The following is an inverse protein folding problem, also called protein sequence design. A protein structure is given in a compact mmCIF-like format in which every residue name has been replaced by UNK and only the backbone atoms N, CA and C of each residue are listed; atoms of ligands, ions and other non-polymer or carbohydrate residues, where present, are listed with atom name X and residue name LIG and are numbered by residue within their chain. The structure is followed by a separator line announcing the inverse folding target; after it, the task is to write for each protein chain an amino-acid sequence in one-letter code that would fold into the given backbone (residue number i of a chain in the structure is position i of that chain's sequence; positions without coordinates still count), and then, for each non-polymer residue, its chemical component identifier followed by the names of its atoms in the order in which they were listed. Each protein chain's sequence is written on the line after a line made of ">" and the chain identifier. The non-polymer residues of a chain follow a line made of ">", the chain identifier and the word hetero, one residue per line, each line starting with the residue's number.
data_IF_474687292541
#
_entry.id   IF_474687292541
#
_cell.length_a   1.000
_cell.length_b   1.000
_cell.length_c   1.000
_cell.angle_alpha   90.00
_cell.angle_beta   90.00
_cell.angle_gamma   90.00
#
_symmetry.space_group_name_H-M   'P 1'
#
loop_
_entity.id
_entity.type
_entity.pdbx_description
1 polymer ?
#
# COMPACT_ATOMS: atom_id res chain seq x y z
N UNK A 1 40.33 -55.09 -9.84
CA UNK A 1 40.18 -54.57 -8.46
C UNK A 1 39.76 -52.87 -9.15
N UNK A 2 38.64 -52.91 -9.78
CA UNK A 2 38.33 -51.15 -10.20
C UNK A 2 36.58 -51.17 -9.42
N UNK A 3 37.38 -49.99 -8.26
CA UNK A 3 36.05 -49.30 -8.21
C UNK A 3 35.13 -48.57 -8.83
N UNK A 4 34.17 -48.63 -9.32
CA UNK A 4 33.13 -47.76 -10.18
C UNK A 4 32.79 -46.74 -8.80
N UNK A 5 32.77 -45.52 -9.02
CA UNK A 5 32.17 -44.61 -7.88
C UNK A 5 31.12 -44.14 -8.89
N UNK A 6 29.68 -44.85 -7.75
CA UNK A 6 28.82 -44.22 -8.15
C UNK A 6 28.40 -42.10 -7.39
N UNK A 7 28.15 -41.53 -8.50
CA UNK A 7 27.85 -39.87 -8.11
C UNK A 7 26.60 -40.34 -8.11
N UNK A 8 25.98 -40.15 -6.38
CA UNK A 8 24.70 -39.50 -6.26
C UNK A 8 24.86 -38.48 -6.28
N UNK A 9 24.09 -37.82 -7.46
CA UNK A 9 23.71 -36.05 -7.25
C UNK A 9 22.85 -35.98 -6.61
N UNK A 10 22.93 -35.03 -4.94
CA UNK A 10 22.32 -34.59 -4.49
C UNK A 10 21.35 -33.59 -5.47
N UNK A 11 19.97 -34.17 -5.78
CA UNK A 11 18.98 -32.84 -5.97
C UNK A 11 18.66 -32.36 -4.59
N UNK A 12 18.82 -31.48 -4.31
CA UNK A 12 18.21 -30.16 -3.55
C UNK A 12 16.75 -30.11 -4.23
N UNK A 13 15.94 -30.48 -3.93
CA UNK A 13 14.33 -30.45 -3.47
C UNK A 13 14.24 -28.70 -3.05
N UNK A 14 14.28 -28.07 -3.83
CA UNK A 14 14.08 -26.63 -3.15
C UNK A 14 12.42 -26.79 -2.59
N UNK A 15 11.97 -26.44 -1.82
CA UNK A 15 10.53 -26.46 -1.54
C UNK A 15 10.59 -24.77 -2.50
N UNK A 16 10.03 -24.88 -3.90
CA UNK A 16 9.44 -23.61 -4.02
C UNK A 16 7.97 -22.82 -3.69
N UNK A 17 8.15 -21.99 -3.26
CA UNK A 17 7.35 -21.12 -3.27
C UNK A 17 7.39 -20.73 -4.49
N UNK A 18 6.06 -20.40 -4.95
CA UNK A 18 5.86 -20.27 -6.07
C UNK A 18 6.54 -18.75 -6.66
N UNK A 19 7.43 -18.47 -7.01
CA UNK A 19 7.92 -17.07 -6.89
C UNK A 19 7.10 -15.76 -7.53
N UNK A 20 6.25 -14.86 -7.10
CA UNK A 20 5.23 -14.40 -7.28
C UNK A 20 5.79 -13.00 -8.40
N UNK A 21 4.79 -12.43 -9.77
CA UNK A 21 4.97 -11.34 -10.08
C UNK A 21 4.36 -10.09 -9.25
N UNK A 22 5.30 -9.40 -8.64
CA UNK A 22 5.17 -8.52 -7.40
C UNK A 22 4.75 -6.98 -8.38
N UNK A 23 3.81 -6.56 -8.22
CA UNK A 23 4.28 -4.63 -8.85
C UNK A 23 4.16 -3.95 -7.39
N UNK A 24 5.48 -2.59 -7.37
CA UNK A 24 5.37 -2.25 -5.92
C UNK A 24 4.89 -0.48 -6.30
N UNK A 25 4.54 -0.03 -5.51
CA UNK A 25 4.48 1.52 -5.72
C UNK A 25 4.44 2.40 -4.22
N UNK A 26 4.14 3.32 -3.65
CA UNK A 26 3.96 4.00 -3.04
C UNK A 26 3.27 6.02 -3.10
N UNK A 27 3.48 6.52 -2.40
CA UNK A 27 3.01 7.82 -2.51
C UNK A 27 4.01 8.88 -1.93
N UNK A 28 5.32 7.98 -1.02
CA UNK A 28 6.70 9.03 -0.89
C UNK A 28 7.58 9.04 -2.03
N UNK A 29 7.06 8.60 -3.19
CA UNK A 29 8.19 8.38 -3.92
C UNK A 29 9.36 7.34 -4.55
N UNK A 30 9.67 7.42 -5.33
CA UNK A 30 10.30 5.82 -6.25
C UNK A 30 11.85 6.13 -5.58
N UNK A 31 11.99 7.13 -4.61
CA UNK A 31 13.20 7.47 -3.85
C UNK A 31 13.39 6.96 -2.04
N UNK A 32 12.62 6.68 -1.99
CA UNK A 32 11.68 6.25 -0.27
C UNK A 32 12.68 4.91 0.06
N UNK A 33 13.23 5.07 1.19
CA UNK A 33 14.03 3.81 2.11
C UNK A 33 13.00 2.99 2.44
N UNK A 34 11.76 3.23 2.73
CA UNK A 34 10.87 2.06 3.13
C UNK A 34 10.96 0.86 1.57
N UNK A 35 10.35 1.94 0.86
CA UNK A 35 10.15 1.19 -1.07
C UNK A 35 11.06 0.05 -1.51
N UNK A 36 12.33 1.25 -1.20
CA UNK A 36 13.70 0.37 -1.84
C UNK A 36 13.82 -0.53 -1.19
N UNK A 37 13.95 -0.70 0.55
CA UNK A 37 14.19 -2.26 1.00
C UNK A 37 13.20 -3.34 1.31
N UNK A 38 12.03 -2.70 0.67
CA UNK A 38 10.60 -3.71 0.79
C UNK A 38 11.11 -4.14 -1.02
N UNK A 39 12.09 -3.44 -1.78
CA UNK A 39 11.95 -4.28 -3.51
C UNK A 39 13.57 -5.17 -3.26
N UNK A 40 14.43 -4.90 -2.12
CA UNK A 40 15.52 -4.92 -2.49
C UNK A 40 15.03 -6.81 -1.28
N UNK A 41 14.16 -6.80 -0.04
CA UNK A 41 14.06 -7.92 0.02
C UNK A 41 13.16 -9.12 -0.44
N UNK A 42 12.25 -8.52 -1.18
CA UNK A 42 11.27 -9.41 -1.96
C UNK A 42 12.25 -10.08 -3.35
N UNK A 43 12.93 -9.41 -3.62
CA UNK A 43 14.04 -9.72 -5.03
C UNK A 43 14.79 -10.63 -3.72
N UNK A 44 15.63 -10.47 -2.72
CA UNK A 44 16.07 -11.78 -2.26
C UNK A 44 15.31 -12.74 -1.83
N UNK A 45 13.83 -12.97 -1.77
CA UNK A 45 13.35 -13.90 -1.24
C UNK A 45 12.88 -14.73 -2.99
N UNK A 46 12.86 -14.05 -4.04
CA UNK A 46 12.91 -14.83 -5.43
C UNK A 46 11.89 -14.38 -5.84
N UNK A 47 11.27 -12.95 -5.74
CA UNK A 47 9.81 -12.81 -6.34
C UNK A 47 10.40 -12.03 -7.48
N UNK A 48 9.77 -11.92 -8.80
CA UNK A 48 9.72 -11.39 -10.54
C UNK A 48 8.84 -9.46 -9.65
N UNK A 49 9.85 -8.85 -9.32
CA UNK A 49 9.35 -7.30 -8.20
C UNK A 49 9.49 -6.33 -9.41
N UNK A 50 8.88 -5.90 -9.94
CA UNK A 50 8.44 -4.37 -10.20
C UNK A 50 8.31 -3.17 -9.57
N UNK A 51 8.80 -2.18 -9.71
CA UNK A 51 8.10 -0.91 -8.93
C UNK A 51 8.06 0.10 -10.19
N UNK A 52 7.20 1.02 -9.52
CA UNK A 52 6.38 1.74 -10.57
C UNK A 52 5.97 3.16 -9.27
N UNK A 53 6.50 3.95 -9.12
CA UNK A 53 6.57 5.33 -7.82
C UNK A 53 6.12 6.90 -8.16
N UNK A 54 5.67 7.31 -7.77
CA UNK A 54 6.33 9.22 -8.16
C UNK A 54 7.49 9.02 -8.46
N UNK A 55 7.41 10.60 -9.02
CA UNK A 55 8.65 10.67 -9.17
C UNK A 55 9.19 11.83 -8.55
N UNK A 56 7.99 12.00 -7.46
CA UNK A 56 8.25 13.21 -6.33
C UNK A 56 7.48 12.65 -5.02
N UNK A 57 7.52 13.20 -3.81
CA UNK A 57 6.40 12.95 -3.05
C UNK A 57 4.89 13.41 -3.06
N UNK A 58 3.87 12.68 -3.19
CA UNK A 58 2.44 12.64 -3.49
C UNK A 58 1.44 12.57 -2.25
N UNK A 59 1.74 12.81 -0.49
CA UNK A 59 1.01 12.54 0.30
C UNK A 59 -0.11 13.34 -0.04
N UNK A 60 -1.08 12.94 0.69
CA UNK A 60 -3.01 13.16 0.69
C UNK A 60 -3.59 13.48 -0.80
N UNK A 61 -3.04 12.53 -1.54
CA UNK A 61 -3.42 12.81 -2.87
C UNK A 61 -4.93 11.57 -2.95
N UNK A 62 -5.24 10.93 -1.69
CA UNK A 62 -6.30 9.54 -1.91
C UNK A 62 -6.28 8.77 -3.53
N UNK A 63 -7.58 8.93 -3.94
CA UNK A 63 -8.25 8.22 -4.85
C UNK A 63 -7.69 9.15 -6.11
N UNK A 64 -6.74 10.26 -5.93
CA UNK A 64 -6.65 11.02 -7.03
C UNK A 64 -5.80 10.79 -8.79
N UNK A 65 -6.29 10.53 -9.66
CA UNK A 65 -5.77 9.86 -10.88
C UNK A 65 -5.33 10.77 -11.81
N UNK A 66 -4.32 11.89 -11.11
CA UNK A 66 -3.82 12.76 -11.96
C UNK A 66 -2.44 12.47 -12.93
N UNK A 67 -2.92 11.99 -14.35
CA UNK A 67 -1.82 11.92 -15.50
C UNK A 67 -1.20 13.38 -15.76
N UNK A 68 0.64 13.51 -15.91
CA UNK A 68 0.94 14.45 -15.99
C UNK A 68 0.29 15.23 -17.52
N UNK A 69 0.52 16.22 -17.73
CA UNK A 69 0.67 16.80 -19.46
C UNK A 69 1.58 17.32 -19.71
N UNK A 70 2.72 16.78 -18.78
CA UNK A 70 4.22 17.48 -19.83
C UNK A 70 5.04 16.18 -19.61
N UNK A 71 5.46 16.04 -21.08
CA UNK A 71 6.32 15.20 -21.71
C UNK A 71 7.67 14.68 -20.86
N UNK A 72 8.21 16.04 -20.03
CA UNK A 72 9.23 15.81 -19.11
C UNK A 72 9.23 16.19 -18.14
N UNK A 73 9.85 16.65 -16.65
CA UNK A 73 10.34 16.70 -15.49
C UNK A 73 10.68 17.73 -15.52
N UNK A 74 9.48 19.12 -14.82
CA UNK A 74 9.63 20.09 -15.06
C UNK A 74 10.11 21.17 -13.74
N UNK A 75 10.34 19.74 -12.90
CA UNK A 75 11.56 20.18 -11.62
C UNK A 75 12.25 18.72 -11.34
N UNK A 76 13.34 18.47 -11.07
CA UNK A 76 14.23 17.13 -10.32
C UNK A 76 13.07 16.14 -9.68
N UNK A 77 13.14 14.98 -9.75
CA UNK A 77 12.85 13.97 -9.00
C UNK A 77 12.68 14.15 -7.55
N UNK A 78 12.05 13.04 -6.60
CA UNK A 78 12.56 13.34 -4.95
C UNK A 78 14.04 12.62 -5.11
N UNK A 79 14.66 13.95 -4.38
CA UNK A 79 16.45 13.59 -3.97
C UNK A 79 16.96 14.17 -4.91
N UNK A 80 17.03 14.74 -6.32
CA UNK A 80 17.50 14.98 -7.11
C UNK A 80 18.40 13.97 -7.92
N UNK A 81 17.17 12.88 -7.90
CA UNK A 81 17.98 11.41 -8.57
C UNK A 81 17.63 11.48 -10.13
N UNK A 82 16.39 11.78 -10.66
CA UNK A 82 16.74 12.47 -11.96
C UNK A 82 16.77 13.96 -12.28
N UNK A 83 17.32 14.51 -13.26
CA UNK A 83 17.42 15.61 -13.52
C UNK A 83 16.02 16.38 -13.77
N UNK A 84 15.88 17.84 -14.01
CA UNK A 84 14.99 18.96 -14.73
C UNK A 84 14.97 18.32 -16.39
N UNK A 85 14.02 18.05 -16.79
CA UNK A 85 13.80 17.79 -18.47
C UNK A 85 14.28 16.58 -18.99
N UNK A 86 14.49 15.21 -17.62
CA UNK A 86 14.15 13.78 -18.29
C UNK A 86 12.84 13.53 -18.83
N UNK A 87 12.25 12.76 -19.32
CA UNK A 87 11.63 12.41 -19.45
C UNK A 87 10.44 12.12 -18.45
N UNK A 88 8.40 12.45 -18.53
CA UNK A 88 7.98 12.02 -17.29
C UNK A 88 7.86 10.96 -16.58
N UNK A 89 7.86 9.73 -17.75
CA UNK A 89 8.43 8.43 -17.19
C UNK A 89 9.83 7.35 -17.40
N UNK A 90 10.14 6.99 -16.72
CA UNK A 90 11.39 6.23 -16.75
C UNK A 90 11.75 5.29 -15.76
N UNK A 91 12.61 5.15 -15.71
CA UNK A 91 13.93 4.03 -14.62
C UNK A 91 14.59 4.83 -14.19
N UNK A 92 15.17 4.25 -13.34
CA UNK A 92 16.48 4.39 -12.31
C UNK A 92 17.72 4.34 -12.95
N UNK A 93 18.26 4.74 -13.01
CA UNK A 93 19.74 4.42 -13.76
C UNK A 93 20.54 3.55 -13.77
N UNK A 94 20.22 2.85 -12.41
CA UNK A 94 21.18 1.76 -11.55
C UNK A 94 19.99 0.22 -11.70
N UNK A 95 18.80 0.39 -11.85
CA UNK A 95 17.86 -0.77 -11.63
C UNK A 95 16.84 -0.47 -12.45
N UNK A 96 17.02 -1.36 -13.91
CA UNK A 96 15.62 -1.27 -14.99
C UNK A 96 14.50 -1.69 -14.80
N UNK A 97 14.08 -2.33 -13.03
CA UNK A 97 12.80 -2.60 -12.96
C UNK A 97 11.92 -1.64 -11.73
N UNK A 98 13.04 -0.60 -11.32
CA UNK A 98 12.44 0.70 -10.72
C UNK A 98 11.90 1.79 -11.39
N UNK A 99 10.73 2.28 -11.82
CA UNK A 99 10.76 2.77 -12.51
C UNK A 99 9.94 4.55 -11.62
N UNK A 100 10.16 5.60 -12.33
CA UNK A 100 8.95 6.84 -11.91
C UNK A 100 8.47 7.23 -12.54
N UNK A 101 7.25 7.86 -11.91
CA UNK A 101 6.38 8.42 -12.86
C UNK A 101 6.08 10.13 -12.32
N UNK A 102 5.65 10.69 -13.33
CA UNK A 102 5.40 12.35 -12.93
C UNK A 102 3.84 12.21 -12.64
N UNK A 103 3.39 11.65 -11.73
CA UNK A 103 1.88 11.96 -11.25
C UNK A 103 1.23 11.30 -10.19
N UNK A 104 -0.03 11.47 -9.91
CA UNK A 104 -0.51 10.30 -8.48
C UNK A 104 -0.21 8.85 -8.46
N UNK A 105 -0.18 8.43 -7.17
CA UNK A 105 0.13 7.09 -6.88
C UNK A 105 -0.99 6.12 -7.90
N UNK A 106 -2.12 6.58 -7.85
CA UNK A 106 -3.23 5.83 -8.66
C UNK A 106 -2.87 5.44 -10.55
N UNK A 107 -2.62 7.24 -10.35
CA UNK A 107 -1.53 7.46 -12.03
C UNK A 107 -0.85 6.52 -12.35
N UNK A 108 0.39 6.64 -11.41
CA UNK A 108 1.50 5.30 -11.30
C UNK A 108 1.13 3.52 -11.46
N UNK A 109 0.08 3.79 -10.79
CA UNK A 109 -0.41 2.29 -10.85
C UNK A 109 -0.95 1.32 -12.27
N UNK A 110 -1.98 2.88 -12.78
CA UNK A 110 -2.24 2.14 -14.30
C UNK A 110 -1.38 2.42 -15.14
N UNK A 111 -0.08 3.72 -15.09
CA UNK A 111 1.06 3.37 -16.22
C UNK A 111 1.93 2.26 -15.73
N UNK A 112 1.86 1.80 -14.89
CA UNK A 112 2.59 0.40 -14.29
C UNK A 112 1.93 -0.44 -15.35
N UNK A 113 0.37 -0.88 -15.02
CA UNK A 113 -0.39 -1.91 -15.45
C UNK A 113 -0.45 -1.72 -17.29
N UNK A 114 -0.69 -0.87 -17.61
CA UNK A 114 -1.09 -0.44 -18.98
C UNK A 114 0.52 -0.20 -20.07
N UNK A 115 1.23 0.48 -19.56
CA UNK A 115 2.57 0.88 -19.97
C UNK A 115 3.70 -0.28 -19.79
N UNK A 116 4.32 0.14 -18.55
CA UNK A 116 5.73 -0.37 -17.68
C UNK A 116 5.69 -1.74 -18.30
N UNK A 117 4.54 -2.61 -17.64
CA UNK A 117 4.77 -4.34 -17.60
C UNK A 117 4.62 -4.30 -18.95
N UNK A 118 3.27 -4.23 -19.90
CA UNK A 118 3.42 -5.11 -21.10
C UNK A 118 4.19 -4.89 -22.16
N UNK A 119 5.60 -3.29 -21.82
CA UNK A 119 6.64 -3.05 -22.69
C UNK A 119 7.81 -4.13 -21.80
N UNK A 120 7.89 -4.02 -20.69
CA UNK A 120 9.37 -3.78 -20.43
C UNK A 120 8.98 -4.78 -19.72
N UNK A 121 8.48 -5.62 -18.72
CA UNK A 121 8.24 -7.11 -18.20
C UNK A 121 8.03 -8.42 -19.01
N UNK A 122 8.49 -9.39 -18.21
CA UNK A 122 8.21 -10.61 -19.32
C UNK A 122 6.63 -11.04 -18.51
N UNK A 123 5.98 -10.33 -17.85
CA UNK A 123 4.21 -10.43 -17.31
C UNK A 123 3.51 -8.77 -17.70
N UNK A 124 2.32 -9.15 -18.19
CA UNK A 124 1.94 -7.73 -18.07
C UNK A 124 0.50 -7.81 -16.88
N UNK A 125 0.31 -8.87 -16.57
CA UNK A 125 -0.77 -8.39 -15.21
C UNK A 125 -0.10 -9.22 -14.22
N UNK A 126 0.44 -8.57 -12.82
CA UNK A 126 1.07 -8.93 -12.00
C UNK A 126 0.26 -9.93 -10.75
N UNK A 127 0.54 -10.33 -10.14
CA UNK A 127 -0.28 -11.42 -9.05
C UNK A 127 -0.19 -10.73 -8.24
N UNK A 128 0.33 -9.72 -7.40
CA UNK A 128 -0.01 -9.63 -6.45
C UNK A 128 0.35 -7.47 -6.36
N UNK A 129 -0.07 -6.59 -6.32
CA UNK A 129 0.46 -5.42 -6.08
C UNK A 129 0.58 -5.37 -4.56
N UNK A 130 1.79 -4.33 -3.91
CA UNK A 130 2.12 -4.27 -2.75
C UNK A 130 2.32 -2.35 -2.53
N UNK A 131 1.53 -1.69 -1.74
CA UNK A 131 2.19 -0.33 -2.13
C UNK A 131 2.42 0.26 -0.59
N UNK A 132 3.32 1.07 -0.23
CA UNK A 132 4.01 1.74 0.80
C UNK A 132 5.82 0.71 0.78
N UNK A 133 6.11 0.43 1.77
CA UNK A 133 5.53 1.51 3.35
C UNK A 133 5.67 2.55 3.16
N UNK A 134 4.49 3.33 3.98
CA UNK A 134 4.54 4.57 3.66
C UNK A 134 4.80 4.97 4.75
N UNK A 135 5.64 6.46 4.96
CA UNK A 135 6.27 7.10 6.33
C UNK A 135 5.15 7.66 6.84
N UNK A 136 4.52 7.04 8.02
CA UNK A 136 2.92 7.78 8.79
C UNK A 136 2.46 6.44 8.52
N UNK A 137 1.08 6.22 9.84
CA UNK A 137 -0.10 5.43 9.40
C UNK A 137 -1.07 5.95 8.82
N UNK A 138 -2.13 5.49 8.47
CA UNK A 138 -3.27 5.44 6.95
C UNK A 138 -3.98 5.11 7.93
N UNK A 139 -4.59 5.53 9.43
CA UNK A 139 -5.48 5.16 10.69
C UNK A 139 -7.26 5.21 9.77
N UNK A 140 -7.63 4.66 10.32
CA UNK A 140 -9.33 4.77 9.77
C UNK A 140 -9.48 5.09 8.73
N UNK A 141 -11.17 5.19 8.68
CA UNK A 141 -11.89 5.28 7.58
C UNK A 141 -11.43 6.83 6.71
N UNK A 142 -11.07 7.96 7.35
CA UNK A 142 -11.10 8.97 7.12
C UNK A 142 -9.83 9.08 6.36
N UNK A 143 -8.72 8.76 6.93
CA UNK A 143 -6.94 9.01 6.41
C UNK A 143 -6.90 7.86 5.52
N UNK A 144 -7.47 6.47 5.13
CA UNK A 144 -7.83 5.95 4.17
C UNK A 144 -8.13 6.62 2.71
N UNK A 145 -9.32 7.61 3.03
CA UNK A 145 -9.58 7.77 1.56
C UNK A 145 -8.43 9.37 1.51
N UNK A 146 -7.97 9.76 2.12
CA UNK A 146 -7.07 11.01 1.57
C UNK A 146 -5.83 10.08 1.54
N UNK A 147 -5.14 8.71 1.31
CA UNK A 147 -3.59 8.08 1.66
C UNK A 147 -3.76 8.46 0.15
N UNK A 148 -2.51 8.17 -0.04
CA UNK A 148 -1.72 8.11 -2.00
C UNK A 148 -1.56 6.86 -1.77
N UNK A 149 -0.90 5.73 -0.88
CA UNK A 149 -0.88 4.92 -0.66
C UNK A 149 -1.97 3.71 -0.63
N UNK A 150 -2.91 4.11 -0.08
CA UNK A 150 -4.32 3.56 0.23
C UNK A 150 -4.80 3.48 -1.83
N UNK A 151 -4.70 5.03 -2.13
CA UNK A 151 -5.22 5.09 -4.20
C UNK A 151 -4.21 4.65 -4.62
N UNK A 152 -3.31 3.78 -4.08
CA UNK A 152 -2.59 3.29 -5.26
C UNK A 152 -2.81 1.55 -5.39
N UNK A 153 -3.46 1.03 -4.42
CA UNK A 153 -3.78 -0.56 -4.18
C UNK A 153 -5.33 -0.63 -4.06
N UNK A 154 -5.98 1.08 -4.11
CA UNK A 154 -7.59 0.89 -4.63
C UNK A 154 -7.92 0.60 -6.01
N UNK A 155 -6.67 1.38 -6.56
CA UNK A 155 -6.63 1.56 -8.18
C UNK A 155 -6.38 0.06 -9.15
N UNK A 156 -5.28 -0.46 -7.91
CA UNK A 156 -5.42 -2.09 -8.54
C UNK A 156 -6.25 -3.11 -8.26
N UNK A 157 -7.20 -2.79 -7.02
CA UNK A 157 -8.12 -3.83 -6.81
C UNK A 157 -9.39 -3.61 -7.65
N UNK A 158 -9.86 -2.22 -7.33
CA UNK A 158 -10.80 -2.01 -9.23
C UNK A 158 -10.36 -2.50 -10.44
N UNK A 159 -9.46 -3.03 -10.72
CA UNK A 159 -8.61 -3.89 -11.54
C UNK A 159 -9.02 -5.31 -11.63
N UNK A 160 -9.52 -5.37 -10.24
CA UNK A 160 -9.70 -7.09 -10.09
C UNK A 160 -8.09 -7.87 -9.68
N UNK A 161 -6.99 -6.94 -9.22
CA UNK A 161 -5.64 -7.63 -8.96
C UNK A 161 -5.76 -6.99 -7.18
N UNK A 162 -5.46 -8.18 -6.60
CA UNK A 162 -5.14 -8.57 -5.00
C UNK A 162 -3.89 -7.13 -4.89
N UNK A 163 -4.72 -6.53 -4.27
CA UNK A 163 -3.86 -5.27 -3.75
C UNK A 163 -3.75 -5.20 -1.82
N UNK A 164 -2.24 -5.09 -1.58
CA UNK A 164 -2.18 -4.61 -0.05
C UNK A 164 -1.37 -3.41 0.08
N UNK A 165 -1.79 -2.71 0.81
CA UNK A 165 -1.55 -1.25 1.27
C UNK A 165 -0.53 -1.12 2.73
N UNK A 166 0.57 -1.26 3.00
CA UNK A 166 1.59 -1.07 4.43
C UNK A 166 1.41 0.92 4.33
N UNK A 167 1.46 0.79 5.61
CA UNK A 167 2.07 2.04 6.37
C UNK A 167 2.85 1.63 7.50
N UNK A 168 3.91 2.43 7.98
CA UNK A 168 4.49 2.33 9.11
C UNK A 168 5.20 3.80 9.99
N UNK A 169 5.56 3.31 11.13
CA UNK A 169 5.45 4.58 11.94
C UNK A 169 6.74 4.98 12.09
N UNK A 170 7.31 5.38 10.93
CA UNK A 170 8.88 6.04 10.88
C UNK A 170 9.79 6.94 10.31
N UNK A 171 10.39 7.35 10.14
CA UNK A 171 11.11 8.76 9.98
C UNK A 171 11.25 8.57 8.31
N UNK A 172 11.61 9.46 7.35
CA UNK A 172 11.40 9.73 5.81
C UNK A 172 12.96 9.28 6.09
N UNK A 173 13.75 8.37 5.58
CA UNK A 173 14.84 8.66 4.76
C UNK A 173 15.17 8.69 3.11
N UNK A 174 16.25 8.87 2.64
CA UNK A 174 16.42 8.73 0.89
C UNK A 174 17.08 7.16 1.19
N UNK A 175 16.79 6.54 -0.24
CA UNK A 175 17.39 4.78 0.08
C UNK A 175 18.81 4.47 -0.11
N UNK A 176 19.43 5.86 -0.41
CA UNK A 176 20.91 6.18 -0.14
C UNK A 176 21.84 6.09 0.82
N UNK A 177 20.82 7.01 1.60
CA UNK A 177 21.24 6.93 3.29
C UNK A 177 20.94 5.69 4.50
N UNK A 178 19.99 4.54 3.36
CA UNK A 178 19.68 3.32 4.75
C UNK A 178 21.13 2.08 4.08
N UNK A 179 22.29 2.90 4.96
CA UNK A 179 23.44 2.13 5.00
C UNK A 179 23.77 0.82 5.38
N UNK A 180 22.63 0.37 6.67
CA UNK A 180 22.70 -0.43 6.85
C UNK A 180 20.85 -1.46 8.09
N UNK A 181 21.03 -2.72 7.85
CA UNK A 181 19.90 -3.51 8.28
C UNK A 181 19.38 -3.00 9.64
N UNK A 182 19.85 -1.98 10.35
CA UNK A 182 19.07 -1.56 11.55
C UNK A 182 18.99 -0.21 11.19
N UNK A 183 18.63 0.11 10.50
CA UNK A 183 17.77 1.51 10.12
C UNK A 183 16.24 0.80 10.36
N UNK A 184 15.69 1.89 10.39
CA UNK A 184 14.20 1.75 10.64
C UNK A 184 13.17 2.14 9.61
N UNK A 185 13.45 2.02 8.41
CA UNK A 185 13.66 1.77 7.00
C UNK A 185 13.56 -0.06 6.43
N UNK A 186 14.52 -0.14 6.98
CA UNK A 186 14.63 -1.62 6.92
C UNK A 186 13.81 -2.88 7.46
N UNK A 187 13.37 -2.43 8.98
CA UNK A 187 12.66 -3.04 9.83
C UNK A 187 11.15 -2.89 9.18
N UNK A 188 10.30 -1.17 8.87
CA UNK A 188 9.04 -1.56 8.16
C UNK A 188 9.70 -2.57 7.03
N UNK A 189 10.51 -2.37 6.05
CA UNK A 189 10.46 -3.13 4.84
C UNK A 189 10.27 -4.60 5.45
N UNK A 190 11.27 -5.33 6.36
CA UNK A 190 11.21 -6.56 6.95
C UNK A 190 9.42 -7.56 7.25
N UNK A 191 8.88 -6.37 8.25
CA UNK A 191 7.68 -6.58 8.95
C UNK A 191 6.80 -6.52 7.55
N UNK A 192 7.18 -5.52 6.53
CA UNK A 192 6.04 -5.83 6.10
C UNK A 192 6.15 -6.58 4.91
N UNK A 193 7.52 -7.44 4.39
CA UNK A 193 7.41 -8.21 3.72
C UNK A 193 6.93 -9.57 4.25
N UNK A 194 7.45 -9.72 5.54
CA UNK A 194 7.17 -10.86 6.30
C UNK A 194 5.40 -10.90 6.63
N UNK A 195 4.71 -9.99 6.67
CA UNK A 195 3.33 -10.05 6.45
C UNK A 195 3.02 -10.72 5.32
N UNK A 196 3.05 -10.32 4.10
CA UNK A 196 2.69 -10.35 2.58
C UNK A 196 3.33 -12.06 2.33
N UNK A 197 4.38 -12.28 2.65
CA UNK A 197 4.98 -13.69 2.98
C UNK A 197 4.37 -15.07 3.70
N UNK A 198 3.48 -14.53 4.90
CA UNK A 198 2.75 -15.15 5.72
C UNK A 198 1.49 -15.21 5.04
N UNK A 199 0.77 -14.30 4.27
CA UNK A 199 -0.41 -13.96 3.49
C UNK A 199 -0.42 -14.75 2.40
N UNK A 200 0.67 -14.97 1.25
CA UNK A 200 0.98 -15.72 0.40
C UNK A 200 0.92 -17.15 0.79
N UNK A 201 1.94 -17.80 1.68
CA UNK A 201 2.03 -18.63 2.24
C UNK A 201 0.85 -19.37 2.60
N UNK A 202 -0.34 -18.61 3.27
CA UNK A 202 -1.58 -19.21 3.91
C UNK A 202 -2.45 -19.06 3.34
N UNK A 203 -2.34 -18.86 1.85
CA UNK A 203 -3.46 -18.23 0.33
C UNK A 203 -3.65 -19.54 0.03
N UNK A 204 -5.22 -20.03 -0.51
CA UNK A 204 -5.19 -21.63 -1.29
C UNK A 204 -4.37 -21.67 -2.87
N UNK A 205 -3.84 -22.95 -2.52
CA UNK A 205 -2.70 -23.18 -3.32
C UNK A 205 -3.28 -22.97 -5.11
N UNK A 206 -4.39 -22.93 -5.71
CA UNK A 206 -4.67 -22.37 -6.85
C UNK A 206 -6.11 -21.28 -6.54
N UNK A 207 -6.13 -20.63 -5.56
CA UNK A 207 -6.94 -19.81 -5.68
C UNK A 207 -6.26 -18.09 -5.52
N UNK A 208 -7.09 -17.19 -6.01
CA UNK A 208 -6.62 -15.84 -5.97
C UNK A 208 -5.69 -15.45 -4.96
N UNK A 209 -5.03 -14.77 -4.08
CA UNK A 209 -4.77 -14.04 -3.00
C UNK A 209 -5.81 -13.90 -1.88
N UNK A 210 -6.85 -12.93 -2.48
CA UNK A 210 -7.80 -12.51 -1.82
C UNK A 210 -8.84 -12.19 -3.33
N UNK A 211 -10.47 -12.63 -2.70
CA UNK A 211 -11.18 -12.39 -3.69
C UNK A 211 -11.54 -10.98 -4.20
N UNK A 212 -12.23 -11.14 -5.62
CA UNK A 212 -12.47 -9.79 -6.21
C UNK A 212 -12.97 -9.29 -5.84
N UNK A 213 -12.40 -7.58 -5.90
CA UNK A 213 -13.03 -6.29 -4.51
C UNK A 213 -12.31 -6.52 -3.92
N UNK A 214 -11.57 -7.17 -3.45
CA UNK A 214 -11.48 -7.09 -1.46
C UNK A 214 -9.73 -7.07 -1.92
N UNK A 215 -9.35 -5.44 -0.21
CA UNK A 215 -7.88 -5.37 -0.58
C UNK A 215 -7.55 -5.27 0.98
N UNK A 216 -6.44 -5.57 1.13
CA UNK A 216 -5.87 -5.39 2.54
C UNK A 216 -5.46 -3.99 3.36
N UNK A 217 -5.46 -3.12 4.17
CA UNK A 217 -4.46 -2.04 5.05
C UNK A 217 -4.00 -2.61 6.02
N UNK A 218 -2.81 -2.10 5.89
CA UNK A 218 -1.99 -2.97 7.09
C UNK A 218 -1.30 -1.62 7.95
N UNK A 219 -1.11 -1.57 8.98
CA UNK A 219 -0.52 -0.46 9.29
C UNK A 219 0.72 -0.73 10.58
N UNK A 220 1.97 -0.82 10.62
CA UNK A 220 2.88 -1.10 11.14
C UNK A 220 3.32 0.21 12.58
N UNK A 221 3.40 -0.36 13.66
CA UNK A 221 3.59 1.01 14.60
C UNK A 221 4.82 1.16 14.70
N UNK A 222 5.33 2.08 15.50
CA UNK A 222 7.03 2.38 15.73
C UNK A 222 7.37 0.90 16.17
N UNK A 223 8.84 0.50 15.45
CA UNK A 223 9.33 -0.15 15.26
C UNK A 223 10.84 0.10 16.29
N UNK A 224 11.33 -1.17 16.97
CA UNK A 224 12.81 -0.55 17.67
C UNK A 224 13.45 -1.50 17.88
N UNK A 225 14.90 -1.67 17.88
CA UNK A 225 15.52 -2.62 18.14
C UNK A 225 14.90 -3.90 19.21
N UNK A 226 14.20 -3.34 19.72
CA UNK A 226 13.31 -4.33 20.41
C UNK A 226 12.33 -5.08 20.24
N UNK A 227 11.26 -4.47 19.32
CA UNK A 227 10.39 -5.36 18.72
C UNK A 227 10.20 -5.00 17.17
N UNK A 228 10.96 -5.25 16.42
CA UNK A 228 11.09 -5.11 14.92
C UNK A 228 9.85 -6.00 14.12
N UNK A 229 9.53 -7.53 15.24
CA UNK A 229 8.61 -8.07 15.03
C UNK A 229 6.86 -7.68 15.45
N UNK A 230 6.02 -6.98 15.18
CA UNK A 230 4.89 -6.32 15.87
C UNK A 230 3.76 -7.88 15.76
N UNK A 231 3.13 -8.31 16.79
CA UNK A 231 2.16 -8.89 16.68
C UNK A 231 1.01 -8.00 15.09
N UNK A 232 0.46 -9.04 14.32
CA UNK A 232 -0.59 -8.70 13.73
C UNK A 232 -1.92 -8.69 14.22
N UNK A 233 -2.83 -7.88 14.32
CA UNK A 233 -3.96 -7.97 15.07
C UNK A 233 -5.20 -7.70 13.64
N UNK A 234 -6.22 -8.56 13.42
CA UNK A 234 -7.01 -8.27 12.20
C UNK A 234 -8.03 -6.78 13.64
N UNK A 235 -8.50 -6.08 12.44
CA UNK A 235 -8.96 -4.55 13.00
C UNK A 235 -10.46 -4.11 12.29
N UNK A 236 -10.82 -3.45 12.83
CA UNK A 236 -11.37 -2.76 11.47
C UNK A 236 -11.13 -1.05 11.24
N UNK A 237 -11.81 -0.20 10.47
CA UNK A 237 -11.50 1.31 10.04
C UNK A 237 -12.14 2.18 11.04
N UNK A 238 -13.30 1.67 11.91
CA UNK A 238 -14.01 2.63 13.05
C UNK A 238 -13.21 2.22 14.09
N UNK A 239 -13.45 2.89 14.92
CA UNK A 239 -13.22 2.50 16.70
C UNK A 239 -11.71 3.18 17.00
N UNK A 240 -12.25 4.87 17.79
CA UNK A 240 -10.68 5.37 17.97
C UNK A 240 -10.09 5.80 16.60
N UNK A 241 -11.03 5.69 15.36
CA UNK A 241 -10.90 6.70 14.17
C UNK A 241 -10.62 8.54 14.11
N UNK A 242 -9.34 8.84 13.80
CA UNK A 242 -9.39 10.35 13.71
C UNK A 242 -10.33 10.90 12.28
N UNK A 243 -10.54 12.15 12.87
CA UNK A 243 -11.11 13.22 11.83
C UNK A 243 -10.11 14.27 11.99
N UNK A 244 -10.20 15.13 10.90
CA UNK A 244 -9.31 16.42 10.73
C UNK A 244 -10.05 17.75 11.29
N UNK A 245 -10.10 18.50 12.10
CA UNK A 245 -10.19 20.16 12.50
C UNK A 245 -9.32 20.73 11.87
N UNK A 246 -10.17 21.65 11.38
CA UNK A 246 -9.31 22.90 10.87
C UNK A 246 -8.94 23.86 11.94
N UNK A 247 -8.23 24.51 12.25
CA UNK A 247 -7.69 25.25 13.44
C UNK A 247 -6.70 26.38 13.02
N UNK A 248 -6.96 27.57 12.56
CA UNK A 248 -6.29 29.06 12.57
C UNK A 248 -5.65 29.31 13.38
N UNK A 249 -4.27 29.35 12.58
CA UNK A 249 -3.29 29.88 13.16
C UNK A 249 -3.61 31.63 12.94
N UNK A 250 -4.15 32.04 14.43
CA UNK A 250 -4.75 33.56 13.88
C UNK A 250 -3.21 35.27 13.94
N UNK A 251 -1.62 34.11 14.23
CA UNK A 251 -0.80 35.67 13.52
C UNK A 251 -0.53 35.12 12.33
N UNK A 252 -0.56 34.07 11.70
CA UNK A 252 -0.45 33.90 10.30
C UNK A 252 -1.31 34.28 9.31
N UNK A 253 -2.88 34.33 9.67
CA UNK A 253 -3.88 33.86 8.97
C UNK A 253 -3.83 32.74 8.43
N UNK A 254 -3.38 31.78 8.54
CA UNK A 254 -3.65 29.94 8.05
C UNK A 254 -4.05 29.41 8.69
N UNK A 255 -4.23 27.90 8.13
CA UNK A 255 -4.84 27.20 8.68
C UNK A 255 -3.61 25.62 8.69
N UNK A 256 -4.05 24.88 10.04
CA UNK A 256 -3.33 23.82 10.22
C UNK A 256 -4.41 22.94 10.34
N UNK A 257 -4.33 21.34 11.12
CA UNK A 257 -5.10 20.90 11.68
C UNK A 257 -5.10 19.96 12.63
N UNK A 258 -5.76 19.63 13.60
CA UNK A 258 -5.72 19.02 14.91
C UNK A 258 -6.84 17.55 14.59
N UNK A 259 -6.73 16.48 15.51
CA UNK A 259 -7.97 15.57 15.51
C UNK A 259 -9.39 15.90 16.54
N UNK A 260 -10.30 16.11 15.60
CA UNK A 260 -11.73 16.45 16.75
C UNK A 260 -11.53 15.22 18.37
N UNK A 261 -11.85 16.21 18.74
CA UNK A 261 -12.11 15.58 20.55
C UNK A 261 -13.56 15.94 20.74
N UNK A 262 -14.19 15.09 21.69
CA UNK A 262 -13.60 13.36 21.63
C UNK A 262 -14.33 12.77 19.84
N UNK A 263 -13.81 11.57 19.92
CA UNK A 263 -13.63 11.00 18.42
C UNK A 263 -15.16 11.02 17.34
N UNK A 264 -15.16 11.77 16.41
CA UNK A 264 -16.37 11.79 15.85
C UNK A 264 -17.33 10.99 15.58
N UNK A 265 -18.15 10.79 15.80
CA UNK A 265 -19.45 9.94 15.80
C UNK A 265 -19.48 8.90 14.39
N UNK A 266 -19.26 9.99 13.08
CA UNK A 266 -19.71 9.41 11.91
C UNK A 266 -18.17 8.26 10.93
N UNK A 267 -17.12 8.49 11.88
CA UNK A 267 -16.14 7.46 11.51
C UNK A 267 -16.00 6.26 12.40
N UNK A 268 -16.55 6.11 13.87
CA UNK A 268 -16.74 5.31 14.52
C UNK A 268 -17.96 4.56 14.90
N UNK A 269 -18.93 5.18 13.74
CA UNK A 269 -20.21 3.98 14.42
C UNK A 269 -20.10 2.24 13.30
N UNK A 270 -20.46 1.92 14.48
CA UNK A 270 -20.13 0.79 13.39
C UNK A 270 -21.51 0.25 12.46
N UNK A 271 -21.68 0.01 11.07
CA UNK A 271 -22.35 -0.11 10.65
C UNK A 271 -22.60 -0.99 9.83
N UNK A 272 -21.07 -1.65 9.68
CA UNK A 272 -21.02 -3.13 8.56
C UNK A 272 -19.38 -3.35 9.04
N UNK A 273 -19.67 -4.78 8.87
CA UNK A 273 -18.06 -5.70 9.20
C UNK A 273 -18.70 -6.29 10.98
N UNK A 274 -17.58 -6.79 11.21
CA UNK A 274 -17.40 -7.75 12.72
C UNK A 274 -17.27 -5.95 13.74
N UNK A 275 -18.14 -6.02 14.38
CA UNK A 275 -18.06 -4.47 15.40
C UNK A 275 -17.28 -5.32 16.39
N UNK A 276 -17.03 -6.57 17.02
CA UNK A 276 -16.29 -7.12 17.96
C UNK A 276 -15.11 -6.89 18.05
N UNK A 277 -14.26 -6.48 16.97
CA UNK A 277 -12.44 -6.37 16.21
C UNK A 277 -12.83 -5.09 16.95
N UNK A 278 -11.17 -4.61 17.17
CA UNK A 278 -10.34 -3.33 17.72
C UNK A 278 -10.37 -2.36 16.71
N UNK A 279 -10.65 -1.04 16.60
CA UNK A 279 -9.75 -0.04 15.97
C UNK A 279 -8.29 -0.24 15.61
N UNK A 280 -8.27 0.12 14.40
CA UNK A 280 -6.70 0.20 13.90
C UNK A 280 -5.90 1.32 15.02
N UNK A 281 -6.35 2.54 15.26
CA UNK A 281 -5.84 3.52 15.97
C UNK A 281 -5.27 2.69 17.17
N UNK A 282 -6.64 2.09 17.77
CA UNK A 282 -6.04 1.85 19.23
C UNK A 282 -4.70 0.50 19.03
N UNK A 283 -4.64 -0.24 18.67
CA UNK A 283 -4.09 -1.14 18.25
C UNK A 283 -2.53 -0.88 18.10
N UNK A 284 -2.48 -0.08 16.46
CA UNK A 284 -1.51 0.78 16.68
C UNK A 284 -0.80 1.96 17.77
N UNK A 285 -1.42 1.99 18.45
CA UNK A 285 -0.87 3.04 19.95
C UNK A 285 -0.73 1.99 20.72
N UNK A 286 -1.18 0.57 21.31
CA UNK A 286 -0.56 -0.20 22.10
C UNK A 286 0.42 -0.85 21.65
N UNK A 287 1.31 -0.14 20.06
CA UNK A 287 2.63 -1.11 19.81
C UNK A 287 2.19 -2.68 19.01
N UNK A 288 1.14 -2.38 18.32
CA UNK A 288 0.65 -4.00 17.29
C UNK A 288 0.48 -3.38 16.10
N UNK A 289 0.95 -4.14 15.04
CA UNK A 289 0.25 -4.15 13.57
C UNK A 289 -1.35 -3.86 13.56
N UNK A 290 -1.89 -3.21 12.92
CA UNK A 290 -3.00 -3.06 12.56
C UNK A 290 -3.23 -3.91 11.22
N UNK A 291 -4.07 -5.14 10.70
CA UNK A 291 -4.92 -5.55 9.84
C UNK A 291 -6.03 -5.24 9.41
N UNK A 292 -6.76 -4.43 8.43
CA UNK A 292 -7.89 -4.38 8.40
C UNK A 292 -7.92 -4.93 6.84
N UNK A 293 -9.48 -5.46 6.29
CA UNK A 293 -10.03 -5.56 5.13
C UNK A 293 -10.64 -4.54 4.51
N UNK A 294 -10.72 -3.98 3.21
CA UNK A 294 -11.54 -3.72 2.91
C UNK A 294 -12.15 -3.99 1.10
N UNK A 295 -13.30 -3.48 0.75
CA UNK A 295 -14.63 -3.58 -0.20
C UNK A 295 -14.29 -2.56 -1.33
N UNK A 296 -14.23 -2.80 -2.47
CA UNK A 296 -14.42 -1.71 -3.45
C UNK A 296 -16.51 -1.93 -3.77
N UNK A 297 -16.99 -2.76 -3.44
CA UNK A 297 -18.28 -2.10 -3.15
C UNK A 297 -18.77 -1.21 -1.90
N UNK A 298 -18.94 0.02 -2.79
CA UNK A 298 -19.49 0.81 -1.57
C UNK A 298 -21.11 0.98 -1.19
N UNK A 299 -21.91 -0.12 -1.95
CA UNK A 299 -23.26 0.34 -1.51
C UNK A 299 -23.51 -0.17 -0.03
N UNK A 300 -24.33 0.57 0.68
CA UNK A 300 -25.08 0.98 1.69
C UNK A 300 -25.56 -0.50 2.05
N UNK A 301 -25.07 -1.17 3.04
CA UNK A 301 -25.70 -2.16 3.52
C UNK A 301 -27.04 -2.23 3.41
N UNK A 302 -27.83 -3.30 3.43
CA UNK A 302 -29.21 -3.91 3.48
C UNK A 302 -29.79 -3.92 4.94
N UNK A 303 -29.23 -2.44 5.53
CA UNK A 303 -30.15 -2.39 6.98
C UNK A 303 -31.61 -2.17 7.17
N UNK A 304 -31.81 -1.70 8.28
CA UNK A 304 -33.30 -1.50 8.26
C UNK A 304 -33.33 0.33 8.13
N UNK A 305 -32.18 0.84 8.25
CA UNK A 305 -31.89 2.24 7.88
C UNK A 305 -31.99 2.13 6.34
N UNK A 306 -30.95 1.26 5.64
CA UNK A 306 -31.17 1.81 4.07
C UNK A 306 -32.69 1.29 3.99
N UNK A 307 -33.67 0.20 4.05
CA UNK A 307 -34.60 0.42 3.67
C UNK A 307 -35.48 0.89 4.10
N UNK A 308 -35.67 1.80 5.35
CA UNK A 308 -36.39 3.35 5.53
C UNK A 308 -36.06 4.45 4.56
N UNK A 309 -34.60 4.68 4.05
CA UNK A 309 -34.20 5.48 3.57
C UNK A 309 -35.04 5.10 2.20
N UNK A 310 -35.07 4.52 1.26
CA UNK A 310 -35.17 3.39 -0.15
C UNK A 310 -37.11 3.80 -0.20
N UNK A 311 -37.70 3.72 1.29
CA UNK A 311 -39.14 3.83 1.19
C UNK A 311 -39.72 5.33 0.94
N UNK A 312 -38.37 5.85 1.83
CA UNK A 312 -38.91 7.42 1.39
C UNK A 312 -38.43 8.30 0.45
N UNK A 313 -37.88 7.42 -0.57
CA UNK A 313 -37.69 8.12 -1.92
C UNK A 313 -38.42 7.32 -3.17
N UNK A 314 -38.90 6.04 -2.59
CA UNK A 314 -39.42 5.24 -3.39
C UNK A 314 -40.47 5.91 -4.85
N UNK A 315 -41.19 6.88 -4.31
CA UNK A 315 -42.60 7.85 -5.11
C UNK A 315 -41.71 8.51 -5.79
N UNK A 316 -40.62 8.85 -5.92
CA UNK A 316 -39.75 9.89 -6.98
C UNK A 316 -38.33 9.11 -7.53
N UNK A 317 -38.50 8.10 -7.05
CA UNK A 317 -37.27 7.35 -7.79
C UNK A 317 -37.98 5.85 -8.65
N UNK A 318 -38.13 5.54 -9.80
CA UNK A 318 -38.32 4.64 -10.16
C UNK A 318 -37.03 3.15 -9.82
N UNK A 319 -38.03 2.26 -10.23
CA UNK A 319 -37.44 0.83 -10.20
C UNK A 319 -37.42 0.30 -12.00
N UNK A 320 -35.90 0.47 -12.24
CA UNK A 320 -35.90 -0.62 -13.76
C UNK A 320 -35.73 -1.59 -13.18
N UNK A 321 -36.67 -2.78 -12.21
CA UNK A 321 -36.51 -4.23 -12.08
C UNK A 321 -37.29 -4.94 -13.10
#
# INVERSE_FOLDING_TARGET
>A
MRLSSFIVGAALLSSGANALNILLGNDDGFGSGNLREMYRIFKEKGHNVWLVAPATKQSGKGGTSDFTTEGNLTAPSQYDLIPKGAPSVGHDPKDSQIWYYNGTPAACTFVALDYVLPKFANFSVPDLVVTGPNYGTNLGGFVWTLSGTAGAAYAATNRGIPAIAISASNQEVPYFEVKNRTNPATWAAQASVKFVENFIATSPKNGPLLPLGYGVNVNLPVLTKKNQNPDFVQTRFTGNAHVNEAVLDKEKGTFTWANIKPYAAGVNTCINGDCSLPGETYVVENGKASVSFYTVDYSAPSTEYTKSLIQRVASFISSDK
#
